data_IF_541883032124
#
_entry.id   IF_541883032124
#
_cell.length_a   1.000
_cell.length_b   1.000
_cell.length_c   1.000
_cell.angle_alpha   90.00
_cell.angle_beta   90.00
_cell.angle_gamma   90.00
#
_symmetry.space_group_name_H-M   'P 1'
#
loop_
_entity.id
_entity.type
_entity.pdbx_description
1 polymer ?
#
# COMPACT_ATOMS: atom_id res chain seq x y z
N UNK A 1 35.39 -9.26 -21.04
CA UNK A 1 34.41 -10.04 -21.20
C UNK A 1 33.87 -9.73 -19.20
N UNK A 2 32.69 -8.67 -19.10
CA UNK A 2 32.18 -8.72 -17.63
C UNK A 2 31.62 -9.92 -17.11
N UNK A 3 31.65 -10.32 -16.21
CA UNK A 3 30.85 -11.45 -15.45
C UNK A 3 29.28 -10.74 -15.42
N UNK A 4 28.32 -11.39 -15.77
CA UNK A 4 26.70 -11.37 -15.24
C UNK A 4 26.99 -11.72 -14.32
N UNK A 5 26.13 -10.64 -13.20
CA UNK A 5 25.66 -10.89 -11.79
C UNK A 5 24.54 -12.46 -11.81
N UNK A 6 24.86 -13.40 -11.30
CA UNK A 6 23.83 -14.36 -10.93
C UNK A 6 22.98 -14.12 -10.45
N UNK A 7 21.38 -14.36 -11.45
CA UNK A 7 20.31 -13.84 -10.74
C UNK A 7 20.42 -14.39 -9.28
N UNK A 8 20.09 -14.31 -8.00
CA UNK A 8 19.58 -14.79 -6.39
C UNK A 8 17.88 -15.78 -7.49
N UNK A 9 18.25 -17.16 -6.69
CA UNK A 9 17.35 -17.51 -6.77
C UNK A 9 16.33 -17.18 -5.52
N UNK A 10 14.88 -16.83 -6.05
CA UNK A 10 13.75 -17.18 -4.90
C UNK A 10 14.06 -17.84 -4.03
N UNK A 11 14.17 -17.02 -2.76
CA UNK A 11 14.00 -17.69 -1.61
C UNK A 11 12.60 -18.07 -1.26
N UNK A 12 12.33 -19.67 -1.39
CA UNK A 12 10.79 -19.64 -0.68
C UNK A 12 10.28 -19.11 0.58
N UNK A 13 9.18 -18.17 0.28
CA UNK A 13 8.62 -17.94 1.45
C UNK A 13 8.03 -18.60 2.43
N UNK A 14 9.30 -19.14 3.68
CA UNK A 14 8.07 -19.70 4.50
C UNK A 14 6.73 -19.06 5.05
N UNK A 15 5.82 -19.54 4.79
CA UNK A 15 4.62 -19.03 5.63
C UNK A 15 4.89 -18.79 6.58
N UNK A 16 4.97 -17.73 7.87
CA UNK A 16 5.10 -17.78 9.23
C UNK A 16 3.74 -18.33 9.77
N UNK A 17 3.74 -19.45 10.31
CA UNK A 17 3.11 -19.98 11.34
C UNK A 17 2.22 -18.96 12.45
N UNK A 18 0.68 -18.75 12.07
CA UNK A 18 -0.14 -18.05 12.33
C UNK A 18 -1.22 -18.84 13.07
N UNK A 19 -1.27 -18.25 14.42
CA UNK A 19 -1.40 -19.52 15.71
C UNK A 19 -3.41 -19.64 15.41
N UNK A 20 -3.84 -20.83 15.47
CA UNK A 20 -5.15 -20.81 15.17
C UNK A 20 -6.00 -19.87 15.95
N UNK A 21 -6.18 -19.58 16.79
CA UNK A 21 -7.14 -19.09 18.13
C UNK A 21 -6.66 -17.63 17.77
N UNK A 22 -5.83 -16.87 16.38
CA UNK A 22 -5.67 -15.61 15.83
C UNK A 22 -6.45 -15.32 14.60
N UNK A 23 -7.63 -16.39 14.51
CA UNK A 23 -8.21 -16.35 13.04
C UNK A 23 -9.71 -15.55 13.41
N UNK A 24 -9.68 -14.52 12.19
CA UNK A 24 -11.03 -13.64 13.23
C UNK A 24 -12.47 -14.07 12.88
N UNK A 25 -12.01 -15.72 12.12
CA UNK A 25 -13.44 -16.29 11.31
C UNK A 25 -12.85 -17.51 10.61
N UNK A 26 -13.92 -18.40 10.23
CA UNK A 26 -13.40 -19.27 9.44
C UNK A 26 -13.81 -18.87 7.73
N UNK A 27 -12.81 -19.15 7.38
CA UNK A 27 -12.74 -19.40 5.84
C UNK A 27 -12.84 -20.77 5.47
N UNK A 28 -13.07 -20.77 3.97
CA UNK A 28 -12.88 -21.92 2.99
C UNK A 28 -12.22 -22.83 2.91
N UNK A 29 -12.28 -23.72 2.77
CA UNK A 29 -10.64 -24.62 3.19
C UNK A 29 -9.53 -24.44 1.98
N UNK A 30 -10.67 -23.74 0.52
CA UNK A 30 -9.24 -23.64 -0.63
C UNK A 30 -8.45 -22.18 -0.09
N UNK A 31 -9.26 -21.56 0.78
CA UNK A 31 -8.69 -20.23 1.37
C UNK A 31 -7.55 -20.18 2.59
N UNK A 32 -6.75 -19.51 2.70
CA UNK A 32 -5.65 -19.69 3.70
C UNK A 32 -5.94 -18.35 4.28
N UNK A 33 -5.05 -18.44 5.73
CA UNK A 33 -5.19 -17.16 6.62
C UNK A 33 -3.28 -16.41 6.23
N UNK A 34 -3.31 -15.36 5.89
CA UNK A 34 -1.50 -15.29 5.96
C UNK A 34 -1.41 -14.02 6.34
N UNK A 35 0.26 -13.93 6.56
CA UNK A 35 0.50 -12.21 6.83
C UNK A 35 0.75 -11.77 5.67
N UNK A 36 0.50 -9.92 5.41
CA UNK A 36 0.49 -9.54 4.33
C UNK A 36 1.68 -9.23 3.93
N UNK A 37 3.08 -9.30 4.95
CA UNK A 37 4.42 -9.63 4.72
C UNK A 37 5.06 -10.58 3.85
N UNK A 38 3.87 -12.13 4.02
CA UNK A 38 4.22 -12.88 3.65
C UNK A 38 3.86 -13.10 1.57
N UNK A 39 3.20 -12.19 1.18
CA UNK A 39 2.60 -12.06 0.06
C UNK A 39 2.77 -10.82 -0.71
N UNK A 40 3.71 -9.72 -0.29
CA UNK A 40 4.20 -8.23 -0.82
C UNK A 40 5.90 -8.79 -1.03
N UNK A 41 5.44 -7.75 -2.39
CA UNK A 41 7.42 -7.37 -2.48
C UNK A 41 7.97 -6.38 -1.93
N UNK A 42 6.24 -5.41 -1.55
CA UNK A 42 7.01 -4.20 -0.74
C UNK A 42 5.93 -3.70 -0.09
N UNK A 43 6.36 -3.46 1.06
CA UNK A 43 5.44 -2.91 2.43
C UNK A 43 6.49 -1.73 2.93
N UNK A 44 6.58 -0.40 2.17
CA UNK A 44 7.63 0.90 2.15
C UNK A 44 6.79 2.01 2.61
N UNK A 45 7.54 2.35 3.58
CA UNK A 45 6.99 3.62 3.96
C UNK A 45 8.22 5.08 2.64
N UNK A 46 7.78 5.74 2.72
CA UNK A 46 8.06 7.06 1.79
C UNK A 46 9.14 7.72 2.82
N UNK A 47 9.59 8.31 1.91
CA UNK A 47 10.84 9.58 2.46
C UNK A 47 10.73 11.15 2.93
N UNK A 48 10.92 11.56 3.77
CA UNK A 48 10.58 13.36 3.86
C UNK A 48 11.76 14.25 2.26
N UNK A 49 11.15 14.74 1.29
CA UNK A 49 11.86 15.15 0.67
C UNK A 49 11.69 16.53 0.86
N UNK A 50 12.83 17.36 0.83
CA UNK A 50 13.26 19.13 0.52
C UNK A 50 12.01 19.05 -0.62
N UNK A 51 10.48 20.23 0.31
CA UNK A 51 9.83 20.63 -0.78
C UNK A 51 10.16 21.94 -1.29
N UNK A 52 9.59 22.61 -2.66
CA UNK A 52 9.32 23.64 -3.34
C UNK A 52 8.23 23.91 -3.87
N UNK A 53 8.23 25.27 -4.76
CA UNK A 53 6.59 26.13 -5.21
C UNK A 53 6.65 25.00 -6.10
N UNK A 54 7.11 24.69 -7.22
CA UNK A 54 7.77 24.14 -8.40
C UNK A 54 8.43 23.26 -8.71
N UNK A 55 8.27 22.20 -9.45
CA UNK A 55 9.06 21.19 -9.70
C UNK A 55 8.37 20.15 -10.63
N UNK A 56 9.00 19.38 -11.58
CA UNK A 56 8.78 17.84 -12.16
C UNK A 56 8.23 16.77 -11.88
N UNK A 57 8.09 16.70 -10.15
CA UNK A 57 8.44 15.51 -8.67
C UNK A 57 7.40 16.27 -8.35
N UNK A 58 6.54 14.99 -7.87
CA UNK A 58 5.42 15.31 -7.14
C UNK A 58 5.20 14.54 -5.43
N UNK A 59 5.05 14.48 -4.67
CA UNK A 59 5.31 14.24 -3.02
C UNK A 59 3.86 13.83 -3.09
N UNK A 60 3.53 12.62 -2.66
CA UNK A 60 2.47 11.79 -3.02
C UNK A 60 2.08 11.73 -1.08
N UNK A 61 1.91 12.64 -0.48
CA UNK A 61 1.51 13.15 1.13
C UNK A 61 -0.07 12.79 1.61
N UNK A 62 0.10 12.22 2.95
CA UNK A 62 -1.29 11.91 3.17
C UNK A 62 -2.89 12.16 2.88
N UNK A 63 -2.15 13.82 2.88
CA UNK A 63 -3.74 14.47 2.20
C UNK A 63 -4.40 14.15 0.82
N UNK A 64 -3.22 13.86 -0.19
CA UNK A 64 -3.46 12.89 -1.50
C UNK A 64 -4.70 11.82 -0.99
N UNK A 65 -5.12 11.11 -0.40
CA UNK A 65 -5.21 9.88 -0.38
C UNK A 65 -6.83 10.41 0.59
N UNK A 66 -7.94 10.94 -0.07
CA UNK A 66 -8.88 11.57 0.29
C UNK A 66 -10.23 10.43 0.73
N UNK A 67 -10.50 11.04 1.87
CA UNK A 67 -11.63 9.57 2.25
C UNK A 67 -12.87 9.23 1.31
N UNK A 68 -13.29 10.44 0.51
CA UNK A 68 -14.69 9.82 -0.18
C UNK A 68 -14.46 9.80 -1.93
N UNK A 69 -13.31 10.66 -2.19
CA UNK A 69 -12.35 11.25 -3.68
C UNK A 69 -11.70 9.83 -4.42
N UNK A 70 -11.39 8.70 -3.58
CA UNK A 70 -10.27 8.43 -4.16
C UNK A 70 -8.84 9.02 -4.14
N UNK A 71 -7.95 9.30 -4.72
CA UNK A 71 -6.71 9.83 -5.19
C UNK A 71 -6.58 11.31 -5.52
N UNK A 72 -6.23 12.24 -5.04
CA UNK A 72 -6.35 13.16 -5.51
C UNK A 72 -4.82 14.25 -5.41
N UNK A 73 -3.99 14.34 -6.78
CA UNK A 73 -2.94 14.54 -6.66
C UNK A 73 -2.65 16.31 -7.07
N UNK A 74 -3.64 16.88 -6.69
CA UNK A 74 -3.83 18.37 -6.84
C UNK A 74 -3.52 18.56 -5.59
N UNK A 75 -3.70 18.09 -4.52
CA UNK A 75 -3.14 18.22 -3.19
C UNK A 75 -1.95 17.62 -2.39
N UNK A 76 -0.77 17.17 -3.84
CA UNK A 76 0.33 17.04 -3.73
C UNK A 76 1.29 18.40 -3.44
N UNK A 77 2.40 18.12 -3.11
CA UNK A 77 3.43 19.37 -2.94
C UNK A 77 4.38 18.59 -3.59
N UNK A 78 5.26 20.02 -4.36
CA UNK A 78 6.51 19.82 -5.19
C UNK A 78 7.49 19.08 -4.02
N UNK A 79 8.01 18.46 -5.20
CA UNK A 79 9.61 17.78 -4.63
C UNK A 79 11.18 18.46 -5.24
N UNK A 80 11.98 18.97 -4.19
CA UNK A 80 13.31 19.90 -4.60
C UNK A 80 13.79 18.67 -5.76
N UNK A 81 14.36 18.76 -6.67
CA UNK A 81 14.83 18.22 -7.98
C UNK A 81 15.83 16.95 -7.05
N UNK A 82 16.82 18.31 -6.22
CA UNK A 82 18.02 17.37 -5.45
C UNK A 82 17.70 15.90 -4.53
N UNK A 83 16.17 16.58 -3.34
CA UNK A 83 15.73 15.34 -3.19
C UNK A 83 15.80 13.99 -4.01
N UNK A 84 15.09 13.80 -5.11
CA UNK A 84 15.29 13.04 -5.99
C UNK A 84 16.35 11.89 -6.05
N UNK A 85 17.43 11.68 -5.48
CA UNK A 85 18.21 11.41 -5.89
C UNK A 85 18.48 10.47 -4.27
N UNK A 86 17.42 10.74 -2.79
CA UNK A 86 17.60 10.08 -2.11
C UNK A 86 16.11 8.87 -2.63
N UNK A 87 15.86 8.66 -3.47
CA UNK A 87 14.49 8.06 -3.83
C UNK A 87 15.09 6.59 -4.98
N UNK A 88 14.72 5.28 -4.83
CA UNK A 88 15.45 4.55 -5.78
C UNK A 88 14.29 4.84 -6.85
N UNK A 89 14.51 3.93 -7.66
CA UNK A 89 13.69 3.75 -9.05
C UNK A 89 12.74 3.08 -8.91
N UNK A 90 12.58 2.16 -7.99
CA UNK A 90 11.46 1.74 -7.59
C UNK A 90 10.17 2.60 -6.45
N UNK A 91 10.84 3.55 -5.85
CA UNK A 91 9.83 4.14 -4.83
C UNK A 91 8.92 5.36 -5.52
N UNK A 92 8.61 5.28 -6.91
CA UNK A 92 7.57 6.21 -7.86
C UNK A 92 6.78 5.02 -7.88
N UNK A 93 5.33 6.07 -7.62
CA UNK A 93 3.87 5.38 -7.59
C UNK A 93 4.11 4.76 -8.86
N UNK A 94 2.99 3.96 -8.92
CA UNK A 94 2.83 3.28 -10.03
C UNK A 94 0.85 2.75 -10.20
N UNK A 95 0.58 2.86 -10.67
CA UNK A 95 -1.04 2.23 -10.80
C UNK A 95 -1.19 0.82 -10.22
N UNK A 96 -1.92 0.95 -10.06
CA UNK A 96 -2.13 -0.76 -8.75
C UNK A 96 -1.73 -1.01 -7.60
N UNK A 97 -0.60 0.55 -7.12
CA UNK A 97 -0.10 0.67 -5.52
C UNK A 97 -1.19 0.88 -4.67
N UNK A 98 -1.22 0.08 -3.70
CA UNK A 98 -2.26 -0.06 -2.40
C UNK A 98 -1.43 1.18 -1.44
N UNK A 99 -2.03 1.95 -1.18
CA UNK A 99 -1.24 3.69 -0.43
C UNK A 99 -1.89 3.60 1.30
N UNK A 100 -1.34 3.29 2.58
CA UNK A 100 -1.69 3.63 3.71
C UNK A 100 -1.21 5.08 3.96
N UNK A 101 -1.87 5.67 4.40
CA UNK A 101 -1.44 6.58 5.80
C UNK A 101 -0.88 6.10 6.52
N UNK A 102 0.55 6.15 7.02
CA UNK A 102 1.29 5.65 8.07
C UNK A 102 1.12 6.27 9.31
N UNK A 103 0.46 8.32 9.19
CA UNK A 103 0.65 8.57 10.45
C UNK A 103 -0.51 9.63 10.05
N UNK A 104 -0.96 10.87 11.22
CA UNK A 104 -1.96 11.91 10.86
C UNK A 104 -3.19 11.97 11.47
N UNK A 105 -2.87 12.30 12.86
CA UNK A 105 -4.46 13.02 13.66
C UNK A 105 -5.88 12.38 12.60
N UNK A 106 -6.70 11.48 12.46
CA UNK A 106 -7.76 11.43 11.93
C UNK A 106 -7.74 10.79 10.29
N UNK A 107 -6.34 10.57 9.88
CA UNK A 107 -5.93 10.18 8.79
C UNK A 107 -5.46 8.75 8.72
N UNK A 108 -4.39 8.22 10.29
CA UNK A 108 -3.76 7.03 9.92
C UNK A 108 -4.75 6.15 9.49
N UNK A 109 -4.17 5.00 9.02
CA UNK A 109 -4.63 3.50 8.59
C UNK A 109 -5.87 3.87 7.13
N UNK A 110 -5.89 5.09 6.74
CA UNK A 110 -7.04 5.33 5.15
C UNK A 110 -6.33 4.95 4.41
N UNK A 111 -6.45 3.55 3.49
CA UNK A 111 -6.26 2.68 2.60
C UNK A 111 -6.91 3.42 1.60
N UNK A 112 -6.18 3.54 0.36
CA UNK A 112 -6.12 4.03 -1.07
C UNK A 112 -5.71 3.32 -1.98
N UNK A 113 -5.81 3.35 -3.40
CA UNK A 113 -5.90 2.72 -4.36
C UNK A 113 -5.01 3.70 -5.60
N UNK A 114 -3.92 3.68 -6.07
CA UNK A 114 -3.62 4.46 -6.77
C UNK A 114 -3.63 4.48 -8.03
N UNK A 115 -5.00 4.64 -8.95
CA UNK A 115 -5.60 4.61 -9.91
C UNK A 115 -5.68 5.49 -10.78
N UNK A 116 -4.73 7.39 -10.61
CA UNK A 116 -4.90 8.62 -10.88
C UNK A 116 -3.73 8.74 -12.02
N UNK A 117 -4.56 9.67 -13.30
CA UNK A 117 -3.30 10.07 -14.11
C UNK A 117 -2.24 11.37 -13.56
N UNK A 118 -1.45 10.80 -13.76
CA UNK A 118 0.35 11.58 -13.77
C UNK A 118 -0.40 13.10 -14.66
N UNK A 119 -0.70 14.50 -13.86
CA UNK A 119 -0.45 15.59 -14.52
C UNK A 119 0.66 15.54 -15.17
N UNK A 120 0.33 16.42 -16.25
CA UNK A 120 1.48 16.66 -17.68
C UNK A 120 2.94 17.01 -17.39
N UNK A 121 3.89 16.81 -17.69
CA UNK A 121 4.75 17.98 -17.07
C UNK A 121 5.24 17.23 -15.79
N UNK A 122 4.36 16.00 -15.32
CA UNK A 122 5.32 15.32 -13.89
C UNK A 122 5.48 14.09 -14.18
N UNK A 123 7.32 14.29 -14.10
CA UNK A 123 8.01 12.88 -14.55
C UNK A 123 7.75 11.94 -13.38
N UNK A 124 7.48 12.38 -12.37
CA UNK A 124 7.30 11.04 -11.10
C UNK A 124 6.78 11.47 -9.92
N UNK A 125 5.68 10.20 -8.93
CA UNK A 125 4.84 10.90 -7.82
C UNK A 125 5.82 10.06 -6.65
N UNK A 126 6.11 10.52 -5.72
CA UNK A 126 7.07 9.79 -4.53
C UNK A 126 5.98 9.88 -3.23
N UNK A 127 5.56 8.59 -2.37
CA UNK A 127 5.36 8.77 -1.36
C UNK A 127 6.55 9.82 -0.39
N UNK A 128 5.67 10.53 0.62
CA UNK A 128 6.18 11.14 1.08
C UNK A 128 6.39 10.02 2.71
N UNK A 129 7.24 10.91 3.87
CA UNK A 129 7.26 9.96 5.40
C UNK A 129 5.86 9.87 5.75
N UNK A 130 4.74 10.37 5.39
CA UNK A 130 3.68 10.16 6.18
C UNK A 130 2.67 8.32 5.53
N UNK A 131 2.77 8.13 4.06
CA UNK A 131 2.23 7.11 3.15
C UNK A 131 3.41 5.88 3.56
N UNK A 132 2.53 4.68 3.56
CA UNK A 132 3.44 3.13 3.02
C UNK A 132 2.57 3.11 1.82
N UNK A 133 3.19 2.64 0.65
CA UNK A 133 3.21 1.77 -0.45
C UNK A 133 3.68 0.10 -0.30
N UNK A 134 2.08 -0.12 -0.39
CA UNK A 134 1.72 -1.95 -0.32
C UNK A 134 1.85 -2.43 -1.84
N UNK A 135 3.21 -3.52 -2.35
CA UNK A 135 2.83 -3.84 -3.40
C UNK A 135 3.24 -5.71 -3.45
N UNK A 136 2.00 -6.31 -4.04
CA UNK A 136 1.88 -8.09 -3.63
C UNK A 136 2.49 -8.40 -4.76
N UNK A 137 3.35 -10.02 -4.21
CA UNK A 137 3.80 -10.26 -5.44
C UNK A 137 2.44 -10.98 -6.67
N UNK A 138 3.66 -11.21 -7.58
CA UNK A 138 2.71 -11.64 -9.21
C UNK A 138 1.69 -12.48 -9.42
N UNK A 139 1.09 -13.08 -8.13
CA UNK A 139 0.07 -13.82 -8.08
C UNK A 139 -0.77 -13.67 -7.44
N UNK A 140 -0.83 -12.27 -7.19
CA UNK A 140 -1.68 -11.73 -5.97
C UNK A 140 -2.69 -10.71 -6.44
N UNK A 141 -3.61 -10.41 -6.80
CA UNK A 141 -4.53 -9.55 -6.93
C UNK A 141 -4.30 -8.44 -6.28
N UNK A 142 -3.80 -7.52 -7.27
CA UNK A 142 -3.43 -5.83 -6.37
C UNK A 142 -4.63 -5.51 -5.62
N UNK A 143 -6.25 -5.55 -6.71
CA UNK A 143 -6.99 -4.98 -6.02
C UNK A 143 -7.92 -5.78 -5.46
N UNK A 144 -7.91 -7.08 -5.41
CA UNK A 144 -8.34 -7.71 -4.17
C UNK A 144 -7.36 -7.25 -2.78
N UNK A 145 -6.11 -7.24 -2.72
CA UNK A 145 -5.54 -6.72 -1.23
C UNK A 145 -5.97 -5.32 -1.25
N UNK A 146 -6.02 -3.97 -1.89
CA UNK A 146 -6.73 -3.08 -2.06
C UNK A 146 -8.38 -3.22 -1.12
N UNK A 147 -8.87 -4.02 -1.80
CA UNK A 147 -10.10 -4.11 -1.21
C UNK A 147 -10.10 -4.94 0.36
N UNK A 148 -9.54 -5.97 0.61
CA UNK A 148 -9.51 -6.12 1.80
C UNK A 148 -8.64 -5.43 3.12
N UNK A 149 -7.56 -5.08 2.46
CA UNK A 149 -7.26 -3.55 3.61
C UNK A 149 -8.41 -2.83 3.51
N UNK A 150 -8.64 -2.37 2.64
CA UNK A 150 -10.14 -0.71 2.70
C UNK A 150 -11.23 -2.04 3.61
N UNK A 151 -11.34 -3.04 3.84
CA UNK A 151 -12.56 -3.76 4.62
C UNK A 151 -11.94 -3.06 5.66
N UNK A 152 -10.99 -3.49 6.20
CA UNK A 152 -10.13 -4.12 7.60
C UNK A 152 -9.85 -2.68 7.62
N UNK A 153 -9.86 -1.14 7.19
CA UNK A 153 -9.46 0.19 7.36
C UNK A 153 -9.62 0.85 8.93
N UNK A 154 -10.89 0.12 9.57
CA UNK A 154 -10.83 0.56 11.39
C UNK A 154 -10.20 -0.36 12.10
N UNK A 155 -9.42 -1.44 11.95
CA UNK A 155 -8.65 -2.25 12.42
C UNK A 155 -7.34 -1.34 12.37
N UNK A 156 -6.95 -1.23 11.13
CA UNK A 156 -5.59 -0.54 10.76
C UNK A 156 -5.69 0.72 11.03
N UNK A 157 -6.89 1.33 11.82
CA UNK A 157 -6.92 2.85 11.98
C UNK A 157 -6.10 2.48 13.57
N UNK A 158 -6.78 1.48 14.59
CA UNK A 158 -6.59 1.34 15.92
C UNK A 158 -4.94 0.51 16.19
N UNK A 159 -4.71 0.11 15.21
CA UNK A 159 -2.78 -0.23 14.97
C UNK A 159 -2.09 0.61 15.48
N UNK A 160 -2.52 1.95 15.44
CA UNK A 160 -1.10 2.85 15.67
C UNK A 160 -0.65 2.62 16.86
N UNK A 161 0.98 2.50 17.07
CA UNK A 161 1.69 2.91 18.45
C UNK A 161 2.61 4.13 18.51
N UNK A 162 2.41 4.55 19.90
CA UNK A 162 2.96 6.06 20.26
C UNK A 162 1.99 6.77 21.48
N UNK A 163 2.80 7.77 21.57
CA UNK A 163 1.97 8.74 22.37
C UNK A 163 0.70 9.66 21.60
N UNK A 164 -0.15 9.70 22.63
CA UNK A 164 -1.70 10.30 22.33
C UNK A 164 -1.17 11.63 21.15
N UNK A 165 -0.17 11.84 20.63
CA UNK A 165 -0.02 13.08 19.79
C UNK A 165 0.89 12.71 18.53
N UNK A 166 1.51 11.26 18.59
CA UNK A 166 2.44 10.95 18.07
C UNK A 166 1.72 9.56 17.23
N UNK A 167 0.56 8.64 17.12
CA UNK A 167 0.82 7.52 17.19
C UNK A 167 1.12 7.51 15.38
N UNK A 168 1.89 6.40 15.58
CA UNK A 168 2.37 5.66 13.98
C UNK A 168 1.99 4.25 13.49
N UNK A 169 1.25 3.56 12.31
CA UNK A 169 1.19 2.71 11.68
C UNK A 169 2.10 2.46 11.16
N UNK A 170 3.30 1.26 11.79
CA UNK A 170 5.27 1.03 10.99
C UNK A 170 4.52 0.26 10.26
N UNK A 171 5.82 0.23 9.01
CA UNK A 171 5.52 -1.17 7.98
C UNK A 171 5.75 -2.56 8.46
N UNK A 172 6.38 -2.77 9.71
CA UNK A 172 6.49 -4.13 10.60
C UNK A 172 5.18 -4.37 11.18
N UNK A 173 3.98 -3.39 11.31
CA UNK A 173 2.81 -3.58 12.05
C UNK A 173 2.12 -4.07 10.69
N UNK A 174 2.01 -3.44 10.02
CA UNK A 174 1.56 -4.45 8.41
C UNK A 174 1.89 -5.17 7.81
N UNK A 175 3.40 -5.55 7.88
CA UNK A 175 3.54 -6.86 7.48
C UNK A 175 3.61 -7.99 8.43
N UNK A 176 2.75 -7.82 9.64
CA UNK A 176 2.59 -9.13 10.41
C UNK A 176 0.64 -8.95 10.37
N UNK A 177 0.13 -8.02 9.53
CA UNK A 177 -1.46 -7.81 9.35
C UNK A 177 -1.92 -9.05 9.34
N UNK A 178 -2.65 -9.65 9.75
CA UNK A 178 -3.05 -11.27 9.27
C UNK A 178 -4.45 -10.73 7.62
N UNK A 179 -4.58 -11.71 6.68
CA UNK A 179 -6.07 -11.48 5.86
C UNK A 179 -5.86 -12.58 5.25
N UNK A 180 -7.24 -12.82 5.01
CA UNK A 180 -7.64 -14.27 4.29
C UNK A 180 -7.41 -14.15 3.11
N UNK A 181 -6.34 -15.07 2.27
CA UNK A 181 -6.17 -14.92 1.01
C UNK A 181 -6.96 -16.67 -0.05
N UNK A 182 -7.80 -15.96 -0.66
CA UNK A 182 -8.45 -16.71 -1.79
C UNK A 182 -7.48 -17.59 -2.81
N UNK A 183 -7.85 -18.64 -3.78
CA UNK A 183 -6.82 -18.78 -4.67
C UNK A 183 -7.28 -17.49 -5.51
N UNK A 184 -6.42 -16.92 -6.87
CA UNK A 184 -6.20 -16.04 -7.53
C UNK A 184 -7.29 -15.74 -8.18
N UNK A 185 -7.77 -17.08 -8.75
CA UNK A 185 -9.41 -16.76 -9.33
C UNK A 185 -10.44 -16.38 -8.37
N UNK A 186 -10.54 -16.58 -7.54
CA UNK A 186 -11.61 -16.56 -6.83
C UNK A 186 -11.48 -14.71 -6.17
N UNK A 187 -9.92 -14.26 -6.02
CA UNK A 187 -10.07 -13.43 -5.91
C UNK A 187 -10.20 -12.01 -7.17
N UNK A 188 -10.28 -12.28 -8.21
CA UNK A 188 -10.56 -12.16 -9.43
C UNK A 188 -11.73 -11.57 -9.34
N UNK A 189 -13.12 -13.26 -9.02
CA UNK A 189 -14.35 -13.29 -9.05
C UNK A 189 -15.14 -12.14 -7.54
N UNK A 190 -14.18 -12.18 -6.76
CA UNK A 190 -14.39 -10.99 -5.79
C UNK A 190 -14.50 -9.64 -6.48
N UNK A 191 -13.37 -9.19 -6.79
CA UNK A 191 -13.14 -8.08 -6.71
C UNK A 191 -14.14 -7.34 -8.24
N UNK A 192 -14.46 -8.76 -9.34
CA UNK A 192 -15.59 -8.08 -10.10
C UNK A 192 -16.95 -8.43 -9.48
N UNK A 193 -17.15 -8.95 -8.46
CA UNK A 193 -18.54 -8.92 -7.67
C UNK A 193 -18.60 -7.43 -6.78
N UNK A 194 -17.18 -7.46 -6.18
CA UNK A 194 -17.35 -5.75 -5.29
C UNK A 194 -17.87 -4.62 -6.47
N UNK A 195 -16.64 -3.99 -7.47
CA UNK A 195 -17.06 -3.26 -8.34
C UNK A 195 -18.11 -3.43 -9.16
N UNK A 196 -18.83 -4.37 -9.50
CA UNK A 196 -20.28 -4.25 -9.51
C UNK A 196 -21.50 -3.43 -8.19
N UNK A 197 -20.96 -4.08 -7.42
CA UNK A 197 -21.94 -3.03 -6.30
C UNK A 197 -22.02 -2.08 -5.88
N UNK A 198 -20.48 -1.82 -5.37
CA UNK A 198 -19.87 -0.51 -5.08
C UNK A 198 -20.96 0.47 -6.12
N UNK A 199 -21.15 0.89 -7.00
CA UNK A 199 -21.91 1.93 -7.25
C UNK A 199 -23.37 1.94 -7.00
N UNK A 200 -23.73 0.79 -6.56
CA UNK A 200 -24.99 0.22 -5.86
C UNK A 200 -25.38 0.99 -4.69
N UNK A 201 -23.91 1.32 -3.71
CA UNK A 201 -24.12 1.61 -2.15
C UNK A 201 -24.31 2.88 -2.16
N UNK A 202 -24.28 4.07 -3.19
CA UNK A 202 -24.84 5.49 -3.14
C UNK A 202 -26.15 5.71 -2.42
#
# INVERSE_FOLDING_TARGET
>A
MKKNPKAKKPVPVVASEIEEDKFPFDVPESWCWCHLGDICNEIKRGKSPKYVDRSDYLAFAQKCNVKTGGIDLSLALYIDERSIDRYSAGDNLIQGDVVINSTGGGTMGRVGYYETKVPEGIKGVYPDSHVTVIRSIGNINQRYLYYILKHNQPVLEDCGTGSTNQTELKPGVLANFVIPLPPLEEQEEIVKKVEKLLPLCK
#
